data_IF_172473526508
#
_entry.id   IF_172473526508
#
_cell.length_a   1.000
_cell.length_b   1.000
_cell.length_c   1.000
_cell.angle_alpha   90.00
_cell.angle_beta   90.00
_cell.angle_gamma   90.00
#
_symmetry.space_group_name_H-M   'P 1'
#
loop_
_entity.id
_entity.type
_entity.pdbx_description
1 polymer ?
#
# COMPACT_ATOMS: atom_id res chain seq x y z
N UNK A 1 -10.77 19.35 -2.12
CA UNK A 1 -10.91 18.46 -2.93
C UNK A 1 -12.01 17.20 -3.46
N UNK A 2 -12.33 16.55 -2.17
CA UNK A 2 -13.39 15.54 -2.15
C UNK A 2 -14.98 15.88 -2.72
N UNK A 3 -15.03 16.94 -1.63
CA UNK A 3 -15.99 18.19 -2.16
C UNK A 3 -15.90 18.62 -3.35
N UNK A 4 -14.84 18.76 -4.26
CA UNK A 4 -14.91 19.34 -5.48
C UNK A 4 -14.94 18.47 -6.59
N UNK A 5 -14.37 17.38 -6.13
CA UNK A 5 -14.84 16.26 -7.31
C UNK A 5 -16.33 16.13 -6.95
N UNK A 6 -16.87 15.41 -5.97
CA UNK A 6 -18.02 15.47 -5.51
C UNK A 6 -19.25 16.61 -6.69
N UNK A 7 -18.93 17.87 -6.62
CA UNK A 7 -19.14 19.04 -7.27
C UNK A 7 -18.91 18.88 -8.97
N UNK A 8 -17.88 18.40 -9.50
CA UNK A 8 -17.85 18.02 -10.49
C UNK A 8 -18.15 16.62 -10.90
N UNK A 9 -19.29 15.93 -10.18
CA UNK A 9 -19.74 14.76 -10.53
C UNK A 9 -19.35 13.17 -10.22
N UNK A 10 -17.71 13.48 -9.64
CA UNK A 10 -17.48 12.20 -9.65
C UNK A 10 -17.20 11.87 -7.73
N UNK A 11 -17.35 10.67 -7.50
CA UNK A 11 -16.81 10.19 -6.42
C UNK A 11 -15.37 9.61 -6.86
N UNK A 12 -14.27 9.50 -5.75
CA UNK A 12 -12.76 8.80 -5.73
C UNK A 12 -12.66 7.79 -4.88
N UNK A 13 -12.37 6.90 -5.51
CA UNK A 13 -12.04 5.81 -5.00
C UNK A 13 -10.45 5.09 -5.29
N UNK A 14 -9.81 4.58 -4.30
CA UNK A 14 -8.47 4.40 -4.09
C UNK A 14 -8.90 2.68 -3.55
N UNK A 15 -7.51 2.23 -4.31
CA UNK A 15 -7.34 0.72 -3.72
C UNK A 15 -5.45 1.02 -3.60
N UNK A 16 -4.79 0.25 -2.52
CA UNK A 16 -3.20 0.98 -2.27
C UNK A 16 -2.36 -0.80 -1.91
N UNK A 17 -1.34 -0.99 -2.84
CA UNK A 17 -0.27 -1.83 -2.12
C UNK A 17 0.33 -1.32 -1.67
N UNK A 18 0.57 -1.75 -0.20
CA UNK A 18 1.36 -1.22 0.58
C UNK A 18 2.73 -2.51 1.24
N UNK A 19 3.87 -1.86 0.41
CA UNK A 19 5.12 -2.29 1.06
C UNK A 19 5.64 -2.23 1.97
N UNK A 20 6.20 -3.29 2.83
CA UNK A 20 7.30 -3.38 3.76
C UNK A 20 8.26 -4.09 4.71
N UNK A 21 9.25 -3.80 5.04
CA UNK A 21 10.15 -4.86 5.43
C UNK A 21 9.86 -5.50 6.75
N UNK A 22 10.01 -6.43 7.11
CA UNK A 22 10.44 -7.22 8.51
C UNK A 22 11.73 -7.85 9.00
N UNK A 23 11.97 -6.95 10.29
CA UNK A 23 13.45 -7.53 10.35
C UNK A 23 13.10 -7.97 11.67
N UNK A 24 14.41 -8.87 12.41
CA UNK A 24 14.44 -8.94 12.95
C UNK A 24 14.58 -7.73 14.54
N UNK A 25 13.83 -8.47 15.81
CA UNK A 25 14.03 -7.52 16.88
C UNK A 25 15.36 -7.73 17.66
N UNK A 26 16.47 -7.34 16.88
CA UNK A 26 17.84 -7.50 17.69
C UNK A 26 17.66 -6.69 18.91
N UNK A 27 17.83 -6.69 20.21
CA UNK A 27 17.84 -6.10 21.48
C UNK A 27 18.95 -5.39 21.21
N UNK A 28 19.08 -3.93 22.44
CA UNK A 28 20.01 -3.28 22.62
C UNK A 28 21.12 -3.47 22.90
N UNK A 29 21.34 -4.88 23.20
CA UNK A 29 23.19 -5.29 23.60
C UNK A 29 23.92 -5.10 22.76
N UNK A 30 23.34 -6.12 21.57
CA UNK A 30 24.14 -5.87 20.37
C UNK A 30 24.35 -4.95 19.72
N UNK A 31 25.65 -3.62 19.90
CA UNK A 31 25.64 -2.84 19.70
C UNK A 31 26.46 -2.81 18.28
N UNK A 32 26.18 -3.20 17.17
CA UNK A 32 26.36 -3.10 15.83
C UNK A 32 25.12 -2.55 15.67
N UNK A 33 24.85 -0.72 15.53
CA UNK A 33 23.98 -0.03 15.21
C UNK A 33 23.48 -0.16 13.53
N UNK A 34 24.05 -1.02 13.08
CA UNK A 34 24.11 -0.88 11.63
C UNK A 34 23.63 -2.12 10.41
N UNK A 35 23.19 -3.14 11.01
CA UNK A 35 22.30 -4.20 10.60
C UNK A 35 21.31 -4.18 10.68
N UNK A 36 20.40 -3.54 9.97
CA UNK A 36 18.38 -4.28 9.94
C UNK A 36 18.62 -5.55 9.12
N UNK A 37 18.52 -6.67 9.73
CA UNK A 37 18.78 -8.16 9.57
C UNK A 37 17.12 -8.37 9.00
N UNK A 38 16.92 -8.87 7.72
CA UNK A 38 16.04 -9.62 7.25
C UNK A 38 15.30 -10.65 8.26
N UNK A 39 14.11 -10.67 8.17
CA UNK A 39 13.27 -12.26 9.57
C UNK A 39 13.55 -13.05 8.19
N UNK A 40 13.98 -12.79 7.26
CA UNK A 40 14.47 -14.13 6.02
C UNK A 40 14.40 -13.62 4.79
N UNK A 41 14.85 -14.29 3.67
CA UNK A 41 14.92 -14.24 2.57
C UNK A 41 13.91 -14.52 0.98
N UNK A 42 12.89 -15.22 1.78
CA UNK A 42 11.26 -15.14 0.60
C UNK A 42 11.80 -14.39 -0.44
N UNK A 43 11.68 -15.35 -1.74
CA UNK A 43 11.34 -14.69 -2.82
C UNK A 43 10.05 -14.41 -3.10
N UNK A 44 9.66 -13.45 -4.11
CA UNK A 44 8.58 -12.95 -4.64
C UNK A 44 7.24 -14.13 -4.64
N UNK A 45 6.56 -14.02 -3.88
CA UNK A 45 5.64 -14.93 -3.97
C UNK A 45 5.62 -16.25 -3.01
N UNK A 46 6.21 -16.39 -2.45
CA UNK A 46 6.91 -17.62 -1.71
C UNK A 46 6.76 -17.34 -0.56
N UNK A 47 5.50 -16.66 0.24
CA UNK A 47 4.90 -16.36 1.40
C UNK A 47 4.63 -17.41 2.35
N UNK A 48 4.19 -18.58 1.84
CA UNK A 48 4.65 -19.82 2.78
C UNK A 48 5.47 -20.55 3.61
N UNK A 49 6.76 -19.76 2.70
CA UNK A 49 8.23 -19.88 3.57
C UNK A 49 8.50 -18.94 4.31
N UNK A 50 7.88 -17.95 4.30
CA UNK A 50 8.37 -16.67 5.32
C UNK A 50 7.84 -16.65 6.52
N UNK A 51 9.09 -16.53 7.56
CA UNK A 51 8.76 -16.26 9.14
C UNK A 51 7.51 -15.15 9.25
N UNK A 52 7.35 -14.06 8.12
CA UNK A 52 6.42 -13.07 8.87
C UNK A 52 5.15 -13.35 8.35
N UNK A 53 5.02 -14.56 7.63
CA UNK A 53 3.44 -15.02 7.57
C UNK A 53 2.31 -14.55 8.29
N UNK A 54 2.58 -15.39 9.25
CA UNK A 54 2.40 -15.32 10.71
C UNK A 54 1.69 -14.39 11.20
N UNK A 55 2.80 -12.71 10.99
CA UNK A 55 2.37 -11.60 11.24
C UNK A 55 1.31 -10.77 10.62
N UNK A 56 1.61 -11.10 8.93
CA UNK A 56 0.60 -10.80 7.93
C UNK A 56 -0.89 -10.99 8.18
N UNK A 57 -0.99 -12.56 8.69
CA UNK A 57 -2.26 -13.24 8.37
C UNK A 57 -3.27 -12.44 9.69
N UNK A 58 -2.13 -12.11 10.88
CA UNK A 58 -2.93 -11.92 12.32
C UNK A 58 -3.58 -10.36 12.28
N UNK A 59 -2.47 -9.11 10.85
CA UNK A 59 -2.70 -8.11 10.75
C UNK A 59 -3.99 -7.82 9.71
N UNK A 60 -4.16 -8.98 8.81
CA UNK A 60 -5.50 -9.10 8.02
C UNK A 60 -6.39 -9.34 8.81
N UNK A 61 -6.47 -10.37 9.94
CA UNK A 61 -7.53 -10.26 10.78
C UNK A 61 -7.80 -9.52 11.59
N UNK A 62 -7.03 -8.82 12.16
CA UNK A 62 -7.09 -7.25 12.93
C UNK A 62 -7.82 -6.48 11.78
N UNK A 63 -7.12 -6.23 10.80
CA UNK A 63 -8.20 -5.04 10.03
C UNK A 63 -9.44 -5.55 9.37
N UNK A 64 -9.43 -7.11 9.50
CA UNK A 64 -11.22 -6.91 8.99
C UNK A 64 -12.13 -6.75 10.19
N UNK A 65 -11.53 -6.79 11.21
CA UNK A 65 -12.86 -6.36 12.19
C UNK A 65 -12.60 -5.09 12.56
N UNK A 66 -11.53 -4.06 11.71
CA UNK A 66 -11.79 -2.63 11.65
C UNK A 66 -12.47 -2.48 10.47
N UNK A 67 -13.20 -3.44 9.86
CA UNK A 67 -14.09 -2.96 8.29
C UNK A 67 -13.00 -3.04 6.99
N UNK A 68 -11.95 -2.69 7.16
CA UNK A 68 -10.62 -2.52 6.10
C UNK A 68 -10.82 -4.10 5.25
N UNK A 69 -11.12 -4.71 4.52
CA UNK A 69 -11.08 -5.80 3.25
C UNK A 69 -9.59 -5.20 2.44
N UNK A 70 -8.86 -6.61 2.60
CA UNK A 70 -7.51 -6.88 1.76
C UNK A 70 -8.02 -7.82 1.22
N UNK A 71 -7.40 -7.16 -0.11
CA UNK A 71 -7.56 -8.25 -1.37
C UNK A 71 -6.67 -9.44 -1.76
N UNK A 72 -5.10 -9.50 -1.18
CA UNK A 72 -4.56 -10.16 -1.49
C UNK A 72 -2.84 -9.66 -0.35
N UNK A 73 -2.29 -10.44 -0.07
CA UNK A 73 -0.95 -10.81 0.83
C UNK A 73 0.17 -11.27 0.09
N UNK A 74 1.52 -10.97 -0.16
CA UNK A 74 2.57 -11.88 -0.44
C UNK A 74 3.94 -11.46 -0.30
N UNK A 75 4.94 -12.52 -0.05
CA UNK A 75 6.13 -11.90 -0.31
C UNK A 75 6.46 -10.91 -1.34
N UNK A 76 7.83 -10.34 -0.94
CA UNK A 76 7.81 -9.06 -1.82
C UNK A 76 9.55 -9.66 -2.76
N UNK A 77 9.98 -8.99 -3.64
CA UNK A 77 11.20 -9.19 -3.96
C UNK A 77 12.64 -9.45 -3.03
N UNK A 78 12.37 -8.30 -2.07
CA UNK A 78 12.92 -8.26 -1.15
C UNK A 78 13.35 -9.16 -0.26
N UNK A 79 14.54 -9.07 0.25
CA UNK A 79 14.65 -10.06 1.47
C UNK A 79 14.17 -9.56 2.68
N UNK A 80 12.73 -10.53 3.31
CA UNK A 80 11.74 -9.85 4.58
C UNK A 80 10.86 -9.15 3.80
N UNK A 81 10.54 -8.99 2.21
CA UNK A 81 10.21 -7.46 2.03
C UNK A 81 8.29 -8.77 1.94
N UNK A 82 7.37 -7.60 1.97
CA UNK A 82 6.23 -7.91 2.01
C UNK A 82 5.11 -7.07 1.83
N UNK A 83 3.96 -7.57 1.13
CA UNK A 83 2.64 -6.32 0.27
C UNK A 83 1.72 -6.76 0.86
N UNK A 84 0.45 -5.79 1.36
CA UNK A 84 -0.71 -6.03 1.65
C UNK A 84 -1.48 -5.04 0.73
N UNK A 85 -2.13 -5.68 0.00
CA UNK A 85 -3.16 -4.92 -0.88
C UNK A 85 -5.12 -4.81 -0.50
N UNK A 86 -4.98 -3.39 0.03
CA UNK A 86 -6.46 -2.90 1.01
C UNK A 86 -7.05 -2.59 -0.21
N UNK A 87 -8.25 -3.17 -0.60
CA UNK A 87 -9.26 -3.12 -1.75
C UNK A 87 -10.23 -1.62 -1.74
N UNK A 88 -10.61 -1.96 -2.90
CA UNK A 88 -11.05 -0.49 -3.35
C UNK A 88 -11.89 -0.35 -2.46
N UNK A 89 -12.15 1.51 -2.08
CA UNK A 89 -12.86 2.12 -0.93
C UNK A 89 -12.44 3.68 -1.22
N UNK A 90 -13.48 4.32 -0.65
CA UNK A 90 -12.98 5.64 -0.42
C UNK A 90 -12.26 6.34 -0.20
N UNK A 91 -11.87 7.22 -0.77
CA UNK A 91 -10.61 7.75 -0.74
C UNK A 91 -9.90 8.37 1.20
N UNK A 92 -10.86 8.54 1.32
CA UNK A 92 -10.69 9.28 3.25
C UNK A 92 -10.63 7.85 3.77
N UNK A 93 -11.48 7.27 3.26
CA UNK A 93 -11.44 5.53 4.55
C UNK A 93 -10.29 4.32 3.43
N UNK A 94 -10.06 4.96 2.42
CA UNK A 94 -8.51 3.98 1.90
C UNK A 94 -7.47 4.85 3.20
N UNK A 95 -7.54 6.36 2.73
CA UNK A 95 -6.04 6.81 4.16
C UNK A 95 -5.99 6.64 5.50
N UNK A 96 -7.49 6.40 6.24
CA UNK A 96 -7.49 5.83 7.23
C UNK A 96 -7.44 4.34 7.21
N UNK A 97 -7.43 3.08 6.51
CA UNK A 97 -6.97 2.34 5.93
C UNK A 97 -5.64 1.68 6.48
N UNK A 98 -4.68 2.34 5.65
CA UNK A 98 -3.26 2.49 5.45
C UNK A 98 -2.66 3.13 6.67
N UNK A 99 -3.22 4.03 7.67
CA UNK A 99 -3.05 3.93 9.09
C UNK A 99 -3.18 3.27 9.77
N UNK A 100 -4.25 2.56 9.98
CA UNK A 100 -5.07 1.42 10.61
C UNK A 100 -3.55 0.03 10.60
N UNK A 101 -3.86 -0.19 8.78
CA UNK A 101 -2.34 -1.04 8.65
C UNK A 101 -1.08 -1.12 9.45
N UNK A 102 -0.46 0.06 9.02
CA UNK A 102 0.88 0.57 9.13
C UNK A 102 0.71 0.39 10.73
N UNK A 103 -0.13 0.45 11.89
CA UNK A 103 -0.20 0.84 12.85
C UNK A 103 -0.21 -0.86 14.06
N UNK A 104 -1.11 -1.72 12.97
CA UNK A 104 -1.27 -3.06 12.93
C UNK A 104 -0.34 -4.08 13.30
N UNK A 105 0.54 -3.67 12.27
CA UNK A 105 1.94 -4.63 11.49
C UNK A 105 2.53 -4.20 12.83
N UNK A 106 2.84 -2.60 12.99
CA UNK A 106 3.99 -2.49 13.82
C UNK A 106 3.79 -2.91 15.68
N UNK A 107 2.46 -3.09 15.57
CA UNK A 107 1.77 -3.56 17.02
C UNK A 107 2.01 -4.88 17.34
N UNK A 108 1.12 -5.78 16.34
CA UNK A 108 1.65 -7.33 16.28
C UNK A 108 3.09 -7.87 15.88
N UNK A 109 3.96 -6.75 15.32
CA UNK A 109 5.64 -7.06 15.25
C UNK A 109 6.12 -7.09 16.45
N UNK A 110 5.81 -5.68 16.87
CA UNK A 110 6.78 -5.30 18.76
C UNK A 110 6.08 -6.86 19.49
N UNK A 111 5.18 -7.32 19.03
CA UNK A 111 4.64 -8.43 19.94
C UNK A 111 5.20 -10.21 19.55
N UNK A 112 5.71 -9.98 18.33
CA UNK A 112 6.10 -10.95 17.73
C UNK A 112 7.77 -10.86 18.12
N UNK A 113 8.53 -9.66 18.38
CA UNK A 113 9.65 -9.75 18.58
C UNK A 113 10.75 -9.45 17.35
N UNK A 114 9.90 -8.82 15.84
CA UNK A 114 9.95 -8.35 14.98
C UNK A 114 9.70 -6.89 14.59
N UNK A 115 10.69 -6.10 13.90
CA UNK A 115 10.73 -5.13 13.11
C UNK A 115 10.00 -4.42 12.01
N UNK A 116 8.88 -4.17 12.28
CA UNK A 116 8.50 -3.57 10.85
C UNK A 116 8.83 -2.28 10.51
N UNK A 117 9.15 -2.10 9.29
CA UNK A 117 9.72 -0.87 8.44
C UNK A 117 8.84 -0.64 7.51
N UNK A 118 8.21 0.66 7.39
CA UNK A 118 7.99 1.36 5.79
C UNK A 118 8.83 2.74 5.46
N UNK A 119 10.13 2.46 5.39
CA UNK A 119 10.89 3.45 5.33
C UNK A 119 11.45 2.81 3.72
N UNK A 120 11.18 3.67 2.98
CA UNK A 120 11.33 3.11 1.25
C UNK A 120 12.35 3.07 0.61
N UNK A 121 13.29 3.33 1.26
CA UNK A 121 14.82 2.28 0.99
C UNK A 121 15.60 2.17 2.34
N UNK A 122 15.34 0.65 2.89
CA UNK A 122 15.75 0.29 4.08
C UNK A 122 17.32 -0.61 3.61
N UNK A 123 17.48 -0.95 3.17
CA UNK A 123 18.64 -1.97 2.48
C UNK A 123 18.82 -1.55 1.30
N UNK A 124 20.54 -1.38 0.94
CA UNK A 124 21.42 -0.94 0.23
C UNK A 124 21.12 -2.07 -0.96
N UNK A 125 21.12 -2.14 -2.41
CA UNK A 125 21.73 -2.97 -3.28
C UNK A 125 19.74 -4.34 -3.02
N UNK A 126 19.13 -4.04 -2.36
CA UNK A 126 17.86 -4.67 -2.05
C UNK A 126 16.38 -3.48 -2.80
N UNK A 127 15.76 -4.43 -3.70
CA UNK A 127 14.20 -3.35 -3.78
C UNK A 127 13.54 -2.53 -2.60
N UNK A 128 13.29 -1.35 -2.75
CA UNK A 128 12.83 -0.17 -2.25
C UNK A 128 11.24 -0.65 -1.49
N UNK A 129 10.90 -0.08 -0.99
CA UNK A 129 8.74 -0.10 -0.27
C UNK A 129 8.64 1.02 -0.92
N UNK A 130 7.54 0.54 -1.71
CA UNK A 130 6.77 1.57 -2.66
C UNK A 130 5.23 1.40 -1.93
N UNK A 131 4.93 2.71 -1.83
CA UNK A 131 2.83 2.66 -1.46
C UNK A 131 1.94 2.73 -2.82
N UNK A 132 1.75 2.08 -3.85
CA UNK A 132 1.38 2.16 -4.77
C UNK A 132 -0.28 2.42 -4.99
N UNK A 133 -0.79 3.76 -5.45
CA UNK A 133 -2.23 4.32 -5.21
C UNK A 133 -2.60 3.76 -6.68
N UNK A 134 -3.72 3.04 -6.39
CA UNK A 134 -4.84 2.65 -7.82
C UNK A 134 -5.80 3.74 -7.32
N UNK A 135 -6.36 4.68 -8.61
CA UNK A 135 -7.10 5.77 -8.34
C UNK A 135 -7.99 5.31 -9.73
N UNK A 136 -9.64 5.55 -9.25
CA UNK A 136 -10.60 5.81 -10.19
C UNK A 136 -11.78 6.83 -9.63
N UNK A 137 -11.70 7.40 -10.50
CA UNK A 137 -13.41 7.79 -10.58
C UNK A 137 -14.47 7.08 -10.71
N UNK A 138 -15.70 7.72 -10.49
CA UNK A 138 -17.15 7.31 -10.97
C UNK A 138 -17.70 7.79 -10.77
N UNK A 139 -18.91 7.59 -11.42
CA UNK A 139 -20.24 8.32 -11.28
C UNK A 139 -21.14 8.13 -10.03
N UNK A 140 -21.22 9.04 -9.35
CA UNK A 140 -21.68 8.86 -7.86
C UNK A 140 -23.31 8.12 -7.84
N UNK A 141 -24.15 8.29 -9.16
CA UNK A 141 -25.37 7.65 -9.04
C UNK A 141 -25.64 6.59 -9.44
N UNK A 142 -24.57 5.94 -10.07
CA UNK A 142 -24.44 4.22 -10.65
C UNK A 142 -23.24 3.39 -10.76
N UNK A 143 -21.97 4.34 -10.17
CA UNK A 143 -21.24 3.44 -9.63
C UNK A 143 -19.92 3.30 -11.06
N UNK A 144 -20.23 3.70 -12.09
CA UNK A 144 -19.59 3.86 -13.59
C UNK A 144 -18.41 4.53 -13.25
N UNK A 145 -17.15 3.58 -13.96
CA UNK A 145 -15.79 4.15 -14.03
C UNK A 145 -15.99 5.19 -15.11
N UNK A 146 -15.65 6.52 -14.48
CA UNK A 146 -15.28 7.63 -15.20
C UNK A 146 -14.18 7.46 -16.25
N UNK A 147 -13.81 6.52 -16.64
CA UNK A 147 -12.07 6.59 -17.01
C UNK A 147 -12.59 5.54 -17.88
N UNK A 148 -13.47 4.86 -17.85
CA UNK A 148 -13.35 3.64 -18.97
C UNK A 148 -14.66 4.19 -20.36
N UNK A 149 -13.93 4.14 -21.75
CA UNK A 149 -14.66 4.19 -23.02
C UNK A 149 -14.17 3.01 -23.82
N UNK A 150 -15.22 2.48 -24.33
CA UNK A 150 -14.67 1.48 -25.07
C UNK A 150 -15.00 2.10 -26.72
N UNK A 151 -14.96 3.10 -26.93
CA UNK A 151 -14.90 4.00 -28.08
C UNK A 151 -14.02 4.45 -28.01
N UNK A 152 -12.67 5.11 -27.25
CA UNK A 152 -11.57 5.19 -27.37
C UNK A 152 -10.42 4.41 -27.29
N UNK A 153 -9.12 5.02 -27.61
CA UNK A 153 -8.02 4.52 -28.04
C UNK A 153 -7.88 3.92 -26.50
N UNK A 154 -6.66 3.00 -26.23
CA UNK A 154 -6.76 2.17 -24.91
C UNK A 154 -8.10 1.76 -24.07
N UNK A 155 -9.15 2.21 -24.39
CA UNK A 155 -10.35 2.04 -23.86
C UNK A 155 -10.61 3.24 -22.71
N UNK A 156 -9.99 4.60 -22.66
CA UNK A 156 -9.59 5.18 -21.62
C UNK A 156 -10.41 6.91 -22.45
N UNK A 157 -11.40 6.83 -21.20
CA UNK A 157 -12.25 7.96 -21.47
C UNK A 157 -11.33 9.79 -21.49
N UNK A 158 -12.10 10.45 -22.01
CA UNK A 158 -11.48 11.84 -22.21
C UNK A 158 -11.05 11.96 -20.86
N UNK A 159 -11.76 11.96 -19.31
CA UNK A 159 -11.68 12.60 -18.20
C UNK A 159 -10.75 11.37 -17.66
N UNK A 160 -10.13 10.07 -17.96
CA UNK A 160 -9.56 9.70 -17.60
C UNK A 160 -7.84 10.28 -18.41
N UNK A 161 -7.86 10.40 -19.24
CA UNK A 161 -6.89 11.06 -19.79
C UNK A 161 -6.50 12.62 -19.48
N UNK A 162 -7.58 13.76 -19.04
CA UNK A 162 -7.45 14.62 -18.53
C UNK A 162 -6.59 14.44 -16.70
N UNK A 163 -7.64 13.46 -15.86
CA UNK A 163 -7.03 13.38 -15.29
C UNK A 163 -5.61 12.97 -14.80
N UNK A 164 -5.10 11.33 -15.80
CA UNK A 164 -3.40 11.34 -16.20
C UNK A 164 -2.74 12.61 -16.56
N UNK A 165 -2.99 13.55 -17.10
CA UNK A 165 -2.70 15.29 -17.54
C UNK A 165 -2.30 15.61 -16.43
N UNK A 166 -3.44 15.89 -15.45
CA UNK A 166 -2.74 16.71 -14.20
C UNK A 166 -1.60 16.18 -13.12
N UNK A 167 -1.87 14.94 -13.02
CA UNK A 167 -1.23 14.03 -12.00
C UNK A 167 0.55 14.32 -13.09
N UNK A 168 0.67 14.13 -14.63
CA UNK A 168 1.68 14.73 -14.99
C UNK A 168 2.36 15.83 -14.83
N UNK A 169 1.79 16.74 -14.92
CA UNK A 169 1.77 18.55 -14.49
C UNK A 169 2.36 18.78 -13.85
N UNK A 170 1.40 17.76 -12.55
CA UNK A 170 1.99 18.30 -11.08
C UNK A 170 2.70 17.69 -10.16
N UNK A 171 3.68 16.62 -10.86
CA UNK A 171 4.22 15.82 -10.30
C UNK A 171 5.33 15.91 -9.86
N UNK A 172 6.01 16.90 -9.97
CA UNK A 172 6.68 17.73 -9.42
C UNK A 172 6.99 17.91 -8.38
N UNK A 173 5.80 18.73 -8.13
CA UNK A 173 5.40 19.80 -7.17
C UNK A 173 4.66 18.30 -5.96
N UNK A 174 4.07 17.55 -6.46
CA UNK A 174 3.76 16.63 -5.33
C UNK A 174 4.67 15.42 -5.05
N UNK A 175 5.71 15.43 -5.38
CA UNK A 175 6.67 14.62 -5.36
C UNK A 175 7.74 15.24 -3.67
N UNK A 176 7.05 16.42 -3.13
CA UNK A 176 7.54 16.45 -1.89
C UNK A 176 6.34 16.37 -0.93
N UNK A 177 5.57 15.76 -1.50
CA UNK A 177 4.62 15.06 -0.47
C UNK A 177 3.89 13.46 -0.37
N UNK A 178 4.13 13.30 -1.31
CA UNK A 178 4.03 12.05 -1.78
C UNK A 178 5.76 10.82 -1.84
#
# INVERSE_FOLDING_TARGET
MLAEALELGFAYRVSSEVEFFVFEDRAASDKTPDSLAPVDRTGYFEMQESRAAGLCRDAIDALGSFGVEVEATHAEVGPGQHEIDIAEQGALEAADAIVALKWTLRSLGRRGRMLVSFMPKPLEGAPGSGLHVSQVLVEPDNGRDAFFDPSQRYQLSAAGGQFIAGQLAHARGMSAIL
#
